data_IF_562022245787
#
_entry.id   IF_562022245787
#
_cell.length_a   1.000
_cell.length_b   1.000
_cell.length_c   1.000
_cell.angle_alpha   90.00
_cell.angle_beta   90.00
_cell.angle_gamma   90.00
#
_symmetry.space_group_name_H-M   'P 1'
#
loop_
_entity.id
_entity.type
_entity.pdbx_description
1 polymer ?
#
# COMPACT_ATOMS: atom_id res chain seq x y z
N UNK A 1 -6.29 32.31 -8.38
CA UNK A 1 -5.58 31.01 -6.81
C UNK A 1 -6.25 29.76 -6.99
N UNK A 2 -5.47 28.83 -7.57
CA UNK A 2 -5.84 27.27 -8.22
C UNK A 2 -5.49 26.89 -6.88
N UNK A 3 -6.16 26.47 -5.80
CA UNK A 3 -6.73 25.70 -5.08
C UNK A 3 -6.29 24.30 -5.46
N UNK A 4 -5.26 23.86 -4.77
CA UNK A 4 -5.25 22.10 -4.60
C UNK A 4 -6.88 21.52 -4.74
N UNK A 5 -7.00 20.74 -6.13
CA UNK A 5 -8.76 20.53 -5.59
C UNK A 5 -8.57 18.97 -5.07
N UNK A 6 -7.55 18.35 -5.53
CA UNK A 6 -7.14 16.85 -4.86
C UNK A 6 -5.50 16.41 -4.82
N UNK A 7 -5.00 15.65 -3.99
CA UNK A 7 -3.77 14.97 -4.00
C UNK A 7 -3.89 13.27 -3.93
N UNK A 8 -2.97 12.89 -4.38
CA UNK A 8 -3.01 11.42 -3.85
C UNK A 8 -0.99 11.53 -3.28
N UNK A 9 -1.00 10.75 -2.14
CA UNK A 9 0.50 10.66 -1.55
C UNK A 9 0.80 9.43 -1.49
N UNK A 10 2.05 9.04 -1.80
CA UNK A 10 2.40 7.53 -1.72
C UNK A 10 3.40 7.48 -0.91
N UNK A 11 3.39 6.95 0.36
CA UNK A 11 4.43 6.79 0.75
C UNK A 11 5.33 4.82 0.40
N UNK A 12 6.63 4.90 0.84
CA UNK A 12 7.40 3.43 0.88
C UNK A 12 8.17 3.53 2.20
N UNK A 13 8.48 2.48 2.87
CA UNK A 13 9.00 1.95 3.96
C UNK A 13 9.54 0.63 3.95
N UNK A 14 10.48 -0.08 4.83
CA UNK A 14 10.46 -1.31 5.17
C UNK A 14 10.78 -1.46 6.95
N UNK A 15 10.59 -2.60 6.80
CA UNK A 15 10.86 -3.45 8.34
C UNK A 15 11.78 -3.90 8.16
N UNK A 16 13.12 -4.27 8.83
CA UNK A 16 14.02 -4.50 8.88
C UNK A 16 14.46 -5.84 10.14
N UNK A 17 14.09 -6.86 9.52
CA UNK A 17 14.37 -8.15 9.94
C UNK A 17 15.96 -8.35 11.07
N UNK A 18 16.61 -7.74 10.79
CA UNK A 18 17.87 -7.70 11.54
C UNK A 18 17.82 -7.20 12.81
N UNK A 19 17.17 -5.73 12.72
CA UNK A 19 16.90 -4.72 13.62
C UNK A 19 15.60 -5.59 14.89
N UNK A 20 14.89 -5.96 13.90
CA UNK A 20 13.47 -6.41 14.60
C UNK A 20 13.98 -7.33 15.79
N UNK A 21 14.74 -8.29 15.76
CA UNK A 21 15.57 -8.92 16.45
C UNK A 21 16.27 -8.71 17.63
N UNK A 22 16.94 -7.33 17.57
CA UNK A 22 17.73 -6.43 18.84
C UNK A 22 16.63 -5.70 19.20
N UNK A 23 15.14 -5.76 18.69
CA UNK A 23 13.93 -4.22 19.43
C UNK A 23 13.26 -5.45 19.93
N UNK A 24 13.31 -6.74 19.84
CA UNK A 24 11.87 -7.69 20.36
C UNK A 24 11.00 -7.64 19.34
N UNK A 25 10.99 -6.57 18.36
CA UNK A 25 9.64 -6.70 17.08
C UNK A 25 9.14 -7.71 16.91
N UNK A 26 7.86 -8.27 17.69
CA UNK A 26 7.17 -9.80 17.40
C UNK A 26 6.09 -9.60 16.18
N UNK A 27 5.66 -10.61 16.06
CA UNK A 27 4.91 -10.31 14.42
C UNK A 27 3.68 -10.15 14.81
N UNK A 28 2.81 -9.98 15.72
CA UNK A 28 1.73 -9.61 16.57
C UNK A 28 2.12 -7.68 16.82
N UNK A 29 2.84 -7.35 17.23
CA UNK A 29 3.21 -5.81 16.71
C UNK A 29 2.91 -5.59 15.31
N UNK A 30 3.78 -6.78 14.15
CA UNK A 30 3.50 -5.75 13.31
C UNK A 30 2.12 -5.72 12.60
N UNK A 31 1.00 -6.92 13.19
CA UNK A 31 -0.27 -6.57 12.62
C UNK A 31 -0.95 -5.83 13.26
N UNK A 32 -0.62 -5.43 14.44
CA UNK A 32 -0.89 -4.05 15.13
C UNK A 32 -0.69 -2.96 14.21
N UNK A 33 0.49 -2.58 14.02
CA UNK A 33 1.40 -1.63 13.58
C UNK A 33 0.33 -1.46 11.55
N UNK A 34 0.34 -2.73 10.89
CA UNK A 34 -0.48 -2.80 9.66
C UNK A 34 -2.30 -1.71 10.14
N UNK A 35 -3.05 -2.28 11.18
CA UNK A 35 -4.16 -1.96 11.38
C UNK A 35 -3.71 -0.29 11.83
N UNK A 36 -2.55 0.00 12.52
CA UNK A 36 -2.85 1.22 12.99
C UNK A 36 -1.98 1.90 12.01
N UNK A 37 -1.82 1.56 10.75
CA UNK A 37 -1.40 2.49 9.41
C UNK A 37 -2.52 2.99 8.74
N UNK A 38 -3.07 1.96 8.65
CA UNK A 38 -4.74 2.31 7.88
C UNK A 38 -5.43 3.22 8.93
N UNK A 39 -5.70 2.77 10.05
CA UNK A 39 -6.42 3.96 10.85
C UNK A 39 -6.11 5.37 11.13
N UNK A 40 -4.61 5.41 11.32
CA UNK A 40 -4.03 6.57 11.86
C UNK A 40 -4.64 7.67 10.87
N UNK A 41 -5.03 7.82 9.62
CA UNK A 41 -5.83 8.74 8.95
C UNK A 41 -7.03 9.15 9.23
N UNK A 42 -7.77 8.05 9.13
CA UNK A 42 -8.97 8.36 9.78
C UNK A 42 -9.51 8.77 11.32
N UNK A 43 -8.71 8.03 12.33
CA UNK A 43 -8.79 8.65 13.88
C UNK A 43 -7.97 10.15 13.95
N UNK A 44 -6.94 10.69 13.12
CA UNK A 44 -6.64 11.83 12.93
C UNK A 44 -7.24 12.75 12.68
N UNK A 45 -8.77 13.46 13.10
CA UNK A 45 -9.72 14.14 12.65
C UNK A 45 -9.56 15.47 13.78
N UNK A 46 -8.69 16.46 12.93
CA UNK A 46 -8.59 17.80 12.86
C UNK A 46 -9.13 18.20 11.95
N UNK A 47 -9.64 19.74 11.86
CA UNK A 47 -10.06 20.74 10.72
C UNK A 47 -9.54 20.71 9.33
N UNK A 48 -7.99 20.57 10.00
CA UNK A 48 -7.24 20.50 8.37
C UNK A 48 -6.74 19.26 7.67
N UNK A 49 -7.46 18.26 8.32
CA UNK A 49 -7.09 17.14 8.04
C UNK A 49 -8.60 16.31 7.06
N UNK A 50 -9.81 17.25 7.57
CA UNK A 50 -11.07 16.85 6.75
C UNK A 50 -10.61 16.46 5.62
N UNK A 51 -11.18 15.10 4.80
CA UNK A 51 -11.21 14.87 3.37
C UNK A 51 -9.86 13.94 3.44
N UNK A 52 -9.03 13.81 4.16
CA UNK A 52 -8.17 12.74 4.13
C UNK A 52 -8.09 11.21 4.86
N UNK A 53 -7.96 10.48 3.29
CA UNK A 53 -8.67 9.13 3.55
C UNK A 53 -7.61 8.15 2.79
N UNK A 54 -7.26 7.00 3.73
CA UNK A 54 -6.65 6.05 3.08
C UNK A 54 -7.00 5.37 1.89
N UNK A 55 -6.13 5.02 0.84
CA UNK A 55 -6.71 4.39 -0.39
C UNK A 55 -6.12 3.42 -0.53
N UNK A 56 -5.11 2.66 -0.45
CA UNK A 56 -4.37 1.78 -0.43
C UNK A 56 -2.89 1.64 0.49
N UNK A 57 -2.83 -0.08 1.17
CA UNK A 57 -1.58 -0.47 2.01
C UNK A 57 -1.21 -1.79 1.41
N UNK A 58 -0.34 -1.77 1.08
CA UNK A 58 0.33 -2.83 0.16
C UNK A 58 1.87 -3.06 1.80
N UNK A 59 2.03 -4.24 2.28
CA UNK A 59 3.35 -4.97 2.75
C UNK A 59 3.47 -6.13 2.36
N UNK A 60 5.03 -6.32 1.57
CA UNK A 60 5.11 -7.48 0.69
C UNK A 60 6.03 -7.90 2.20
N UNK A 61 6.37 -9.78 2.54
CA UNK A 61 6.86 -9.95 3.40
C UNK A 61 7.86 -11.16 2.99
N UNK A 62 9.06 -11.21 3.35
CA UNK A 62 9.78 -11.68 2.77
C UNK A 62 10.23 -13.45 3.51
N UNK A 63 10.76 -14.44 2.59
CA UNK A 63 10.76 -15.68 3.80
C UNK A 63 12.30 -15.32 4.29
N UNK A 64 13.01 -14.35 3.64
CA UNK A 64 14.33 -14.69 4.16
C UNK A 64 14.78 -12.52 4.86
N UNK A 65 15.53 -12.58 4.94
CA UNK A 65 16.25 -11.19 5.62
C UNK A 65 17.29 -10.76 4.91
N UNK A 66 17.51 -11.08 3.70
CA UNK A 66 19.11 -10.76 2.64
C UNK A 66 17.91 -9.94 1.64
N UNK A 67 17.11 -10.21 1.25
CA UNK A 67 15.88 -9.64 0.14
C UNK A 67 15.52 -7.76 0.62
N UNK A 68 16.22 -7.42 -0.43
CA UNK A 68 15.61 -5.48 -0.47
C UNK A 68 14.99 -5.35 -1.53
N UNK A 69 13.97 -4.82 -1.47
CA UNK A 69 12.93 -4.06 -2.78
C UNK A 69 13.64 -2.68 -3.37
N UNK A 70 13.90 -2.23 -4.40
CA UNK A 70 13.75 -0.76 -4.59
C UNK A 70 12.44 -0.06 -3.80
N UNK A 71 12.65 1.35 -4.19
CA UNK A 71 11.21 1.67 -3.61
C UNK A 71 9.93 1.82 -4.76
N UNK A 72 9.42 0.71 -3.79
CA UNK A 72 8.26 0.62 -5.09
C UNK A 72 7.38 1.69 -5.34
N UNK A 73 7.25 2.75 -5.15
CA UNK A 73 6.73 3.93 -6.16
C UNK A 73 6.91 4.24 -7.60
N UNK A 74 7.77 4.36 -7.31
CA UNK A 74 9.04 3.84 -9.07
C UNK A 74 8.72 2.82 -9.71
N UNK A 75 7.47 2.07 -9.38
CA UNK A 75 6.98 1.20 -10.46
C UNK A 75 5.14 1.36 -10.45
N UNK A 76 4.66 2.26 -10.10
CA UNK A 76 3.50 3.01 -9.38
C UNK A 76 3.19 4.22 -10.54
N UNK A 77 2.18 4.12 -11.87
CA UNK A 77 1.55 5.12 -12.23
C UNK A 77 -0.01 5.93 -12.05
N UNK A 78 0.37 6.84 -11.73
CA UNK A 78 -0.96 7.68 -11.69
C UNK A 78 -1.11 8.35 -13.08
N UNK A 79 -2.69 7.55 -13.46
CA UNK A 79 -3.45 7.81 -14.85
C UNK A 79 -4.64 8.47 -14.87
N UNK A 80 -4.59 9.70 -15.42
CA UNK A 80 -6.02 10.52 -15.31
C UNK A 80 -6.09 11.17 -17.16
N UNK A 81 -7.21 11.73 -16.88
CA UNK A 81 -7.33 11.92 -18.51
C UNK A 81 -6.66 13.34 -18.57
N UNK A 82 -6.75 14.48 -17.51
CA UNK A 82 -5.78 15.46 -17.40
C UNK A 82 -5.68 16.10 -16.02
N UNK A 83 -4.56 15.69 -14.93
CA UNK A 83 -4.26 15.86 -13.70
C UNK A 83 -4.47 17.04 -13.33
N UNK A 84 -4.67 18.49 -14.46
CA UNK A 84 -5.03 19.52 -13.62
C UNK A 84 -6.89 19.44 -13.26
N UNK A 85 -7.46 18.19 -13.50
CA UNK A 85 -8.78 18.68 -13.61
C UNK A 85 -9.47 17.09 -12.59
N UNK A 86 -8.01 16.36 -11.98
CA UNK A 86 -8.44 15.26 -11.03
C UNK A 86 -8.86 16.25 -9.72
N UNK A 87 -10.53 16.16 -9.03
CA UNK A 87 -11.31 16.60 -8.15
C UNK A 87 -11.69 15.54 -6.89
N UNK A 88 -11.67 14.11 -7.52
CA UNK A 88 -12.43 12.71 -6.57
C UNK A 88 -11.83 11.65 -7.38
N UNK A 89 -11.82 10.92 -6.93
CA UNK A 89 -11.44 9.09 -7.34
C UNK A 89 -11.10 8.88 -8.36
N UNK A 90 -12.53 9.06 -8.40
CA UNK A 90 -13.68 8.68 -9.80
C UNK A 90 -12.80 9.44 -10.74
N UNK A 91 -11.87 10.27 -10.93
CA UNK A 91 -11.23 11.25 -11.98
C UNK A 91 -9.67 10.47 -11.90
N UNK A 92 -9.14 9.42 -11.41
CA UNK A 92 -7.77 8.68 -11.66
C UNK A 92 -7.85 7.42 -11.72
N UNK A 93 -7.06 6.51 -12.11
CA UNK A 93 -6.45 5.45 -11.93
C UNK A 93 -5.20 5.31 -11.43
N UNK A 94 -4.76 4.33 -10.56
CA UNK A 94 -3.62 3.61 -10.14
C UNK A 94 -3.51 2.38 -11.14
N UNK A 95 -1.85 3.04 -11.68
CA UNK A 95 -1.61 1.55 -12.29
C UNK A 95 -0.47 0.96 -11.93
N UNK A 96 -0.46 -0.56 -11.41
CA UNK A 96 0.35 -1.18 -10.72
C UNK A 96 0.77 -2.49 -11.67
N UNK A 97 0.62 -2.51 -12.86
CA UNK A 97 1.49 -3.42 -13.93
C UNK A 97 2.77 -3.51 -13.93
N UNK A 98 3.80 -2.62 -13.49
CA UNK A 98 4.65 -2.95 -13.47
C UNK A 98 5.47 -3.18 -12.63
N UNK A 99 4.93 -2.79 -11.57
CA UNK A 99 4.72 -3.37 -9.61
C UNK A 99 4.79 -4.81 -10.09
N UNK A 100 3.16 -5.39 -10.65
CA UNK A 100 3.00 -7.14 -10.23
C UNK A 100 3.87 -7.45 -10.91
N UNK A 101 5.09 -7.00 -12.41
CA UNK A 101 5.96 -7.86 -13.20
C UNK A 101 6.98 -8.11 -12.77
N UNK A 102 7.55 -6.64 -11.58
CA UNK A 102 8.75 -6.49 -10.59
C UNK A 102 8.30 -7.41 -9.30
N UNK A 103 7.12 -7.34 -8.96
CA UNK A 103 7.25 -8.19 -7.60
C UNK A 103 7.58 -10.21 -8.40
N UNK A 104 6.81 -10.04 -8.66
CA UNK A 104 6.65 -12.16 -10.14
C UNK A 104 8.51 -12.34 -9.62
N UNK A 105 9.25 -11.51 -10.14
CA UNK A 105 10.89 -12.03 -9.88
C UNK A 105 11.16 -12.28 -8.38
N UNK A 106 10.54 -12.25 -7.41
CA UNK A 106 10.90 -12.43 -6.32
C UNK A 106 9.97 -13.64 -5.48
N UNK A 107 8.66 -13.83 -6.12
CA UNK A 107 7.43 -14.61 -5.91
C UNK A 107 7.97 -16.24 -5.46
N UNK A 108 8.83 -16.48 -5.54
CA UNK A 108 9.81 -17.50 -4.82
C UNK A 108 10.11 -17.34 -3.16
N UNK A 109 10.77 -15.54 -3.04
CA UNK A 109 10.62 -15.55 -1.78
C UNK A 109 9.94 -14.90 -1.07
N UNK A 110 8.91 -14.13 -1.44
CA UNK A 110 7.52 -13.84 -1.11
C UNK A 110 7.21 -14.69 -0.43
N UNK A 111 7.05 -14.51 1.18
CA UNK A 111 5.89 -15.51 1.79
C UNK A 111 4.79 -15.13 1.90
N UNK A 112 4.29 -13.83 2.02
CA UNK A 112 3.29 -13.38 1.82
C UNK A 112 2.80 -11.50 1.59
N UNK A 113 1.91 -11.24 1.26
CA UNK A 113 1.36 -9.85 0.65
C UNK A 113 -0.05 -9.64 1.63
N UNK A 114 0.14 -8.53 2.24
CA UNK A 114 -0.26 -8.28 3.40
C UNK A 114 -1.14 -6.85 2.53
N UNK A 115 -2.65 -6.57 2.91
CA UNK A 115 -3.26 -5.72 1.80
C UNK A 115 -4.18 -5.14 2.63
N UNK A 116 -4.43 -3.54 2.27
CA UNK A 116 -6.13 -3.03 2.81
C UNK A 116 -5.99 -2.10 1.16
N UNK A 117 -7.61 -2.33 0.60
CA UNK A 117 -7.53 -1.61 -0.11
C UNK A 117 -9.17 -0.92 -0.25
N UNK A 118 -9.02 0.96 -0.65
CA UNK A 118 -10.45 1.21 -0.59
C UNK A 118 -11.54 0.78 -1.94
N UNK A 119 -12.44 0.78 -1.43
CA UNK A 119 -13.40 0.01 -2.31
C UNK A 119 -13.56 0.64 -3.71
N UNK A 120 -13.74 2.05 -3.41
CA UNK A 120 -13.50 3.43 -4.24
C UNK A 120 -12.44 3.65 -5.60
N UNK A 121 -11.25 2.81 -5.27
CA UNK A 121 -9.65 2.90 -5.83
C UNK A 121 -9.92 1.97 -6.94
N UNK A 122 -9.33 2.65 -7.84
CA UNK A 122 -9.41 1.77 -9.46
C UNK A 122 -8.00 1.95 -9.74
N UNK A 123 -7.86 0.39 -9.40
CA UNK A 123 -6.43 -0.39 -10.24
C UNK A 123 -6.00 -0.97 -11.14
N UNK A 124 -5.43 -0.48 -11.79
CA UNK A 124 -5.21 -0.99 -13.30
C UNK A 124 -4.19 -2.40 -13.13
N UNK A 125 -4.21 -3.61 -13.26
CA UNK A 125 -3.35 -4.60 -12.74
C UNK A 125 -3.50 -4.91 -11.75
N UNK A 126 -4.61 -4.66 -10.70
CA UNK A 126 -4.68 -5.12 -9.27
C UNK A 126 -4.98 -6.68 -9.40
N UNK A 127 -5.32 -7.43 -10.55
CA UNK A 127 -6.17 -8.86 -11.21
C UNK A 127 -4.51 -9.83 -11.12
N UNK A 128 -3.34 -9.31 -11.93
CA UNK A 128 -2.25 -9.83 -12.25
C UNK A 128 -1.61 -9.74 -10.87
N UNK A 129 -1.77 -8.96 -9.63
CA UNK A 129 -1.20 -9.55 -8.30
C UNK A 129 -1.96 -10.15 -7.42
N UNK A 130 -3.19 -10.54 -7.63
CA UNK A 130 -4.08 -11.87 -7.01
C UNK A 130 -3.91 -12.87 -7.89
N UNK A 131 -3.69 -12.74 -9.35
CA UNK A 131 -2.95 -14.44 -9.73
C UNK A 131 -1.37 -14.72 -9.70
N UNK A 132 -0.51 -13.98 -9.59
CA UNK A 132 0.85 -13.87 -9.11
C UNK A 132 0.98 -14.38 -7.37
N UNK A 133 -0.18 -13.99 -6.94
CA UNK A 133 0.45 -14.18 -5.38
C UNK A 133 -1.68 -14.93 -4.29
N UNK A 134 -2.23 -15.38 -5.48
CA UNK A 134 -3.45 -15.82 -4.97
C UNK A 134 -3.07 -16.74 -3.56
N UNK A 135 -2.30 -17.50 -3.40
CA UNK A 135 -2.25 -18.23 -2.02
C UNK A 135 -1.33 -17.78 -0.82
N UNK A 136 -0.89 -16.56 -1.23
CA UNK A 136 -0.26 -15.83 -0.52
C UNK A 136 -0.50 -14.51 -0.13
N UNK A 137 -2.01 -14.05 -0.34
CA UNK A 137 -2.08 -12.78 0.01
C UNK A 137 -3.59 -12.88 1.32
N UNK A 138 -2.75 -11.85 2.12
CA UNK A 138 -3.71 -11.50 3.29
C UNK A 138 -4.26 -9.97 3.20
N UNK A 139 -5.57 -10.17 3.53
CA UNK A 139 -6.40 -8.60 3.53
C UNK A 139 -6.45 -8.58 4.93
N UNK A 140 -6.28 -7.32 5.07
CA UNK A 140 -6.58 -6.52 6.56
C UNK A 140 -7.43 -6.40 6.83
N UNK A 141 -7.93 -6.30 7.66
CA UNK A 141 -9.26 -5.47 8.36
C UNK A 141 -9.38 -4.89 9.59
N UNK A 142 -9.03 -3.39 9.00
CA UNK A 142 -8.23 -2.66 9.98
C UNK A 142 -9.57 -2.35 10.96
N UNK A 143 -10.66 -2.49 10.79
CA UNK A 143 -11.84 -2.08 12.19
C UNK A 143 -11.99 -3.73 13.19
N UNK A 144 -11.33 -4.93 12.44
CA UNK A 144 -11.71 -6.68 13.31
C UNK A 144 -10.55 -6.10 14.39
N UNK A 145 -11.28 -6.55 15.79
CA UNK A 145 -10.35 -6.88 17.10
C UNK A 145 -9.05 -8.15 16.83
#
# INVERSE_FOLDING_TARGET
MGSTIYSVIAFNGAINANTAKGTGLSDEDIKIFDKAMINAIPFCRTRSKIGQTPRLYLRIEFSDNKTFLNDLREYIKFESEDELTVRSIDNFEINIVDFAEYLKNFSNRIKSVHYWKDERLQINGWSKVEENFKDKMQKIKPLEE
#
